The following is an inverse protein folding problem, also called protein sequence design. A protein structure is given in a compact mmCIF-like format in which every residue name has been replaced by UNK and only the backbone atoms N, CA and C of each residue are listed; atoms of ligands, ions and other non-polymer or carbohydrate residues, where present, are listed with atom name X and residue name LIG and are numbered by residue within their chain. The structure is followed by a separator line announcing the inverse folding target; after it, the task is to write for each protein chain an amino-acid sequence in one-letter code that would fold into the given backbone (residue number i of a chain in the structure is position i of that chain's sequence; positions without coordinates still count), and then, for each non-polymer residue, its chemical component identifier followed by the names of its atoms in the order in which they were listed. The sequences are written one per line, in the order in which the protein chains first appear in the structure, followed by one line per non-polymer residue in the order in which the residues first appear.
data_IF_242849968360
#
_entry.id   IF_242849968360
#
_cell.length_a   1.000
_cell.length_b   1.000
_cell.length_c   1.000
_cell.angle_alpha   90.00
_cell.angle_beta   90.00
_cell.angle_gamma   90.00
#
_symmetry.space_group_name_H-M   'P 1'
#
loop_
_entity.id
_entity.type
_entity.pdbx_description
1 polymer ?
#
# COMPACT_ATOMS: atom_id res chain seq x y z
N UNK A 1 0.27 -11.75 -10.58
CA UNK A 1 -0.95 -11.87 -9.75
C UNK A 1 -1.58 -11.96 -11.08
N UNK A 2 -2.48 -12.84 -10.69
CA UNK A 2 -3.91 -12.62 -11.47
C UNK A 2 -5.07 -11.65 -10.88
N UNK A 3 -6.10 -11.07 -11.57
CA UNK A 3 -6.94 -10.48 -10.81
C UNK A 3 -7.35 -10.59 -9.75
N UNK A 4 -7.94 -12.26 -9.83
CA UNK A 4 -8.41 -12.71 -8.34
C UNK A 4 -7.47 -13.01 -7.38
N UNK A 5 -6.06 -12.89 -7.38
CA UNK A 5 -5.20 -12.86 -6.63
C UNK A 5 -4.76 -11.34 -6.45
N UNK A 6 -5.37 -10.33 -7.11
CA UNK A 6 -5.31 -9.13 -6.23
C UNK A 6 -6.78 -8.40 -5.25
N UNK A 7 -7.83 -9.06 -5.82
CA UNK A 7 -9.19 -9.04 -5.83
C UNK A 7 -8.64 -9.79 -3.98
N UNK A 8 -8.49 -11.12 -3.58
CA UNK A 8 -8.40 -11.59 -3.09
C UNK A 8 -7.18 -10.85 -1.96
N UNK A 9 -6.28 -10.40 -1.96
CA UNK A 9 -5.16 -9.91 -1.37
C UNK A 9 -5.52 -8.30 -1.12
N UNK A 10 -6.21 -7.51 -1.72
CA UNK A 10 -7.02 -6.22 -1.46
C UNK A 10 -7.75 -6.70 -0.44
N UNK A 11 -9.13 -7.18 -0.43
CA UNK A 11 -10.08 -7.73 0.82
C UNK A 11 -9.65 -8.64 1.93
N UNK A 12 -8.32 -9.09 1.42
CA UNK A 12 -7.85 -9.46 3.32
C UNK A 12 -6.79 -7.88 4.16
N UNK A 13 -6.57 -7.55 3.01
CA UNK A 13 -5.91 -6.18 4.24
C UNK A 13 -7.18 -5.09 4.24
N UNK A 14 -8.38 -4.85 3.78
CA UNK A 14 -9.10 -3.92 3.56
C UNK A 14 -9.59 -4.89 5.07
N UNK A 15 -9.90 -6.28 5.34
CA UNK A 15 -11.21 -6.70 6.32
C UNK A 15 -9.89 -6.24 7.94
N UNK A 16 -8.33 -6.30 7.31
CA UNK A 16 -7.20 -6.50 8.32
C UNK A 16 -7.22 -4.51 8.72
N UNK A 17 -7.29 -3.70 8.21
CA UNK A 17 -7.51 -2.02 7.91
C UNK A 17 -8.82 -2.32 9.02
N UNK A 18 -9.97 -2.83 8.78
CA UNK A 18 -11.57 -2.60 9.44
C UNK A 18 -11.17 -2.89 11.01
N UNK A 19 -10.50 -4.17 11.28
CA UNK A 19 -10.76 -4.62 12.57
C UNK A 19 -9.06 -4.05 13.42
N UNK A 20 -8.53 -3.59 12.87
CA UNK A 20 -7.34 -2.63 13.48
C UNK A 20 -7.72 -1.40 14.02
N UNK A 21 -9.04 -1.20 13.14
CA UNK A 21 -9.24 0.32 13.21
C UNK A 21 -8.15 1.75 13.04
N UNK A 22 -8.76 3.13 12.63
CA UNK A 22 -7.83 3.97 12.53
C UNK A 22 -7.21 4.59 13.32
N UNK A 23 -6.92 3.89 14.58
CA UNK A 23 -5.63 4.55 15.10
C UNK A 23 -4.15 3.48 14.99
N UNK A 24 -4.41 1.99 14.36
CA UNK A 24 -3.96 1.35 14.07
C UNK A 24 -3.35 0.81 12.90
N UNK A 25 -4.31 1.56 11.88
CA UNK A 25 -4.24 1.28 10.13
C UNK A 25 -3.16 1.53 9.94
N UNK A 26 -2.20 3.06 10.46
CA UNK A 26 -1.03 2.90 9.90
C UNK A 26 0.14 2.27 10.32
N UNK A 27 -0.03 2.19 11.17
CA UNK A 27 0.79 1.25 12.03
C UNK A 27 0.77 -0.38 11.16
N UNK A 28 -0.34 -1.18 11.01
CA UNK A 28 -0.34 -2.29 10.49
C UNK A 28 -0.29 -2.55 8.56
N UNK A 29 -0.49 -0.91 8.66
CA UNK A 29 0.66 -0.59 6.98
C UNK A 29 1.91 -0.86 6.80
N UNK A 30 2.47 -0.03 7.40
CA UNK A 30 4.04 0.34 7.92
C UNK A 30 4.71 -1.43 7.84
N UNK A 31 3.95 -2.06 8.61
CA UNK A 31 4.30 -3.66 8.71
C UNK A 31 4.38 -4.06 7.58
N UNK A 32 3.52 -4.20 6.73
CA UNK A 32 2.77 -5.00 5.64
C UNK A 32 3.94 -4.49 4.44
N UNK A 33 3.80 -3.08 4.78
CA UNK A 33 5.00 -2.37 3.37
C UNK A 33 6.21 -2.95 3.62
N UNK A 34 6.70 -3.06 4.62
CA UNK A 34 8.20 -3.18 5.23
C UNK A 34 8.64 -4.65 4.98
N UNK A 35 7.30 -5.95 5.15
CA UNK A 35 7.40 -6.93 4.67
C UNK A 35 7.54 -7.13 3.36
N UNK A 36 6.60 -6.51 2.73
CA UNK A 36 6.67 -6.40 0.68
C UNK A 36 8.27 -6.06 0.26
N UNK A 37 8.63 -4.96 1.14
CA UNK A 37 9.87 -4.29 0.71
C UNK A 37 11.39 -5.64 1.07
N UNK A 38 11.08 -6.33 1.94
CA UNK A 38 12.07 -6.79 2.14
C UNK A 38 11.93 -8.12 1.50
N UNK A 39 11.08 -8.44 0.14
CA UNK A 39 10.97 -9.50 -0.52
C UNK A 39 11.82 -8.59 -2.05
N UNK A 40 11.61 -7.89 -2.24
CA UNK A 40 12.54 -6.89 -3.32
C UNK A 40 14.14 -7.23 -3.01
N UNK A 41 14.84 -7.49 -4.33
CA UNK A 41 16.44 -7.76 -4.18
C UNK A 41 16.86 -6.36 -4.12
N UNK A 42 16.88 -4.91 -4.67
CA UNK A 42 17.06 -3.99 -4.35
C UNK A 42 16.40 -2.93 -4.47
N UNK A 43 16.74 -1.68 -3.53
CA UNK A 43 16.22 -0.75 -2.99
C UNK A 43 15.46 0.06 -4.56
N UNK A 44 16.60 0.29 -5.26
CA UNK A 44 15.94 0.47 -6.50
C UNK A 44 14.37 -0.06 -7.34
N UNK A 45 14.18 -0.74 -7.04
CA UNK A 45 13.07 -1.88 -7.28
C UNK A 45 11.79 -1.30 -6.22
N UNK A 46 11.91 -0.55 -5.50
CA UNK A 46 10.70 -0.03 -4.46
C UNK A 46 10.87 1.78 -4.82
N UNK A 47 11.88 1.95 -4.15
CA UNK A 47 12.16 3.51 -4.70
C UNK A 47 11.38 4.41 -5.48
N UNK A 48 11.08 4.09 -7.04
CA UNK A 48 10.50 4.08 -7.52
C UNK A 48 8.51 4.32 -7.67
N UNK A 49 8.52 3.24 -7.00
CA UNK A 49 6.86 3.07 -6.47
C UNK A 49 6.68 3.80 -5.21
N UNK A 50 7.25 3.95 -4.47
CA UNK A 50 7.06 5.48 -3.58
C UNK A 50 7.13 6.39 -4.03
N UNK A 51 7.84 6.82 -4.80
CA UNK A 51 7.55 8.22 -5.71
C UNK A 51 6.27 8.18 -6.52
N UNK A 52 6.24 6.75 -6.85
CA UNK A 52 4.95 6.97 -8.29
C UNK A 52 3.63 7.18 -7.14
N UNK A 53 3.25 6.60 -5.94
CA UNK A 53 2.38 6.89 -5.31
C UNK A 53 2.57 8.23 -4.74
N UNK A 54 3.37 9.12 -4.36
CA UNK A 54 2.96 10.34 -4.04
C UNK A 54 2.80 11.39 -4.68
N UNK A 55 3.48 10.52 -6.46
CA UNK A 55 2.88 12.02 -7.69
C UNK A 55 1.67 11.53 -7.23
N UNK A 56 0.87 10.49 -7.69
CA UNK A 56 -0.43 9.66 -7.44
C UNK A 56 -1.56 10.75 -6.27
N UNK A 57 -1.25 10.95 -5.05
CA UNK A 57 -1.41 11.41 -4.28
C UNK A 57 -1.61 12.67 -4.47
N UNK A 58 -0.98 13.28 -4.52
CA UNK A 58 0.10 14.77 -5.36
C UNK A 58 -1.39 15.22 -6.04
N UNK A 59 -1.26 14.24 -7.32
CA UNK A 59 -2.68 14.29 -8.33
C UNK A 59 -4.42 14.50 -8.12
N UNK A 60 -4.39 13.46 -7.19
CA UNK A 60 -5.63 13.29 -6.21
C UNK A 60 -6.06 14.33 -5.76
N UNK A 61 -5.27 15.13 -4.69
CA UNK A 61 -5.77 16.19 -4.16
C UNK A 61 -5.67 17.53 -4.77
N UNK A 62 -5.50 17.53 -6.29
CA UNK A 62 -5.59 18.69 -7.09
C UNK A 62 -7.06 18.21 -7.86
N UNK A 63 -7.77 17.61 -8.11
CA UNK A 63 -9.18 17.26 -8.45
C UNK A 63 -9.50 17.28 -7.90
N UNK A 64 -9.89 17.38 -6.66
CA UNK A 64 -10.81 17.71 -5.69
C UNK A 64 -11.17 18.84 -4.96
N UNK A 65 -10.09 19.85 -5.71
CA UNK A 65 -10.43 21.54 -5.23
C UNK A 65 -11.33 22.27 -6.12
#
# INVERSE_FOLDING_TARGET
MTDADLDRSYSALAAALAEAGESAAPLLLSMVCLALIGRADRADDVVPLIDQARRQLAEAGRGGA
#
